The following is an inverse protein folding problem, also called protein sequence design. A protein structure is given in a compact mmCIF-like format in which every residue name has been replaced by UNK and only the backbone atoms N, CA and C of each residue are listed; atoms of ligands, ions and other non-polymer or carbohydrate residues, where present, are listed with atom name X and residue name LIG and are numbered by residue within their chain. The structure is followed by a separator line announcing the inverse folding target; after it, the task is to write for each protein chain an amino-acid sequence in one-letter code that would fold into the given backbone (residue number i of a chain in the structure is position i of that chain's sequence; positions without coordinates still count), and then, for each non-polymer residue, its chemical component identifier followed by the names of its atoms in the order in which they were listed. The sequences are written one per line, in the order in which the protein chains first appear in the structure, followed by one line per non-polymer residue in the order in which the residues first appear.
data_IF_315050322490
#
_entry.id   IF_315050322490
#
_cell.length_a   1.000
_cell.length_b   1.000
_cell.length_c   1.000
_cell.angle_alpha   90.00
_cell.angle_beta   90.00
_cell.angle_gamma   90.00
#
_symmetry.space_group_name_H-M   'P 1'
#
loop_
_entity.id
_entity.type
_entity.pdbx_description
1 polymer ?
#
# COMPACT_ATOMS: atom_id res chain seq x y z
N UNK A 1 16.43 -8.96 0.42
CA UNK A 1 15.04 -7.54 -0.18
C UNK A 1 15.92 -6.58 -1.06
N UNK A 2 15.38 -5.69 -1.91
CA UNK A 2 15.82 -5.18 -3.13
C UNK A 2 16.79 -3.94 -2.90
N UNK A 3 16.57 -3.32 -1.81
CA UNK A 3 17.25 -2.51 -1.27
C UNK A 3 18.71 -3.20 -1.27
N UNK A 4 18.90 -4.06 -0.44
CA UNK A 4 20.17 -4.74 -0.04
C UNK A 4 20.90 -5.38 -1.12
N UNK A 5 19.86 -5.60 -2.51
CA UNK A 5 20.55 -5.97 -3.63
C UNK A 5 21.12 -4.47 -4.70
N UNK A 6 20.56 -3.33 -4.26
CA UNK A 6 20.68 -2.38 -4.75
C UNK A 6 22.00 -2.02 -4.16
N UNK A 7 22.48 -1.59 -2.77
CA UNK A 7 23.52 -1.28 -1.91
C UNK A 7 24.54 -1.81 -2.81
N UNK A 8 24.84 -3.23 -3.07
CA UNK A 8 25.88 -4.32 -3.45
C UNK A 8 25.92 -3.97 -4.67
N UNK A 9 25.01 -3.31 -5.94
CA UNK A 9 24.86 -2.84 -6.99
C UNK A 9 26.09 -1.91 -7.15
N UNK A 10 25.93 -0.90 -6.27
CA UNK A 10 26.51 0.35 -6.25
C UNK A 10 27.98 0.02 -6.12
N UNK A 11 28.74 -0.73 -5.73
CA UNK A 11 30.25 -1.28 -5.53
C UNK A 11 30.50 -2.52 -6.59
N UNK A 12 30.02 -2.77 -7.97
CA UNK A 12 29.94 -2.97 -9.38
C UNK A 12 30.63 -2.26 -9.69
N UNK A 13 31.47 -2.49 -10.58
CA UNK A 13 32.32 -2.13 -11.94
C UNK A 13 31.73 -2.82 -13.06
N UNK A 14 31.52 -1.18 -13.82
CA UNK A 14 30.69 -1.50 -15.16
C UNK A 14 31.23 -2.21 -16.08
N UNK A 15 31.20 -3.40 -17.15
CA UNK A 15 31.90 -4.02 -18.09
C UNK A 15 31.14 -2.89 -19.14
N UNK A 16 31.72 -2.19 -20.07
CA UNK A 16 32.07 -1.71 -21.28
C UNK A 16 31.61 -3.54 -22.47
N UNK A 17 30.20 -3.00 -22.89
CA UNK A 17 30.11 -3.57 -23.86
C UNK A 17 30.60 -3.46 -24.98
N UNK A 18 31.80 -3.87 -25.01
CA UNK A 18 32.74 -3.87 -27.02
C UNK A 18 31.88 -4.71 -27.95
N UNK A 19 31.13 -5.58 -27.35
CA UNK A 19 30.23 -6.20 -28.44
C UNK A 19 28.98 -6.08 -28.83
N UNK A 20 28.97 -4.85 -29.42
CA UNK A 20 27.48 -4.20 -30.20
C UNK A 20 28.31 -4.16 -31.56
N UNK A 21 29.45 -4.88 -32.01
CA UNK A 21 30.21 -5.22 -33.00
C UNK A 21 29.76 -6.26 -33.79
N UNK A 22 28.89 -7.29 -33.51
CA UNK A 22 27.96 -8.58 -34.04
C UNK A 22 26.73 -8.45 -34.91
N UNK A 23 26.33 -7.38 -35.23
CA UNK A 23 24.97 -7.38 -35.70
C UNK A 23 24.73 -6.46 -37.16
N UNK A 24 25.42 -7.02 -38.14
CA UNK A 24 25.06 -7.08 -39.85
C UNK A 24 24.25 -5.50 -40.31
N UNK A 25 24.67 -4.46 -41.15
CA UNK A 25 24.28 -3.52 -41.81
C UNK A 25 23.37 -4.20 -42.74
N UNK A 26 22.07 -4.52 -41.95
CA UNK A 26 20.89 -5.23 -42.76
C UNK A 26 19.50 -4.55 -42.10
N UNK A 27 19.24 -3.34 -42.50
CA UNK A 27 17.95 -3.01 -42.84
C UNK A 27 17.45 -1.89 -41.26
N UNK A 28 17.45 -0.16 -40.99
CA UNK A 28 16.90 -0.24 -39.97
C UNK A 28 15.44 -0.60 -39.72
N UNK A 29 14.89 -1.51 -39.08
CA UNK A 29 14.00 -1.99 -38.69
C UNK A 29 13.35 -0.88 -37.97
N UNK A 30 11.85 -0.33 -38.35
CA UNK A 30 11.30 0.62 -37.50
C UNK A 30 10.11 -0.03 -37.21
N UNK A 31 9.44 0.70 -35.93
CA UNK A 31 7.85 -0.06 -35.43
C UNK A 31 6.88 1.42 -35.02
N UNK A 32 6.06 0.80 -34.82
CA UNK A 32 5.34 2.19 -34.35
C UNK A 32 5.51 2.34 -32.73
N UNK A 33 4.99 3.46 -32.45
CA UNK A 33 5.20 3.71 -31.13
C UNK A 33 3.39 3.56 -30.78
N UNK A 34 2.97 2.64 -30.00
CA UNK A 34 1.66 2.49 -29.75
C UNK A 34 0.99 3.76 -28.70
N UNK A 35 1.57 4.69 -28.44
CA UNK A 35 1.00 5.59 -27.90
C UNK A 35 0.80 6.85 -28.32
N UNK A 36 1.55 7.52 -29.24
CA UNK A 36 1.43 8.23 -30.43
C UNK A 36 1.49 8.18 -31.87
N UNK A 37 1.49 7.06 -31.90
CA UNK A 37 1.59 6.21 -33.68
C UNK A 37 2.43 6.73 -34.72
N UNK A 38 3.60 7.23 -33.82
CA UNK A 38 4.91 7.80 -35.02
C UNK A 38 5.77 6.85 -34.64
N UNK A 39 6.29 6.46 -36.15
CA UNK A 39 7.16 5.55 -36.70
C UNK A 39 8.56 5.59 -35.88
N UNK A 40 9.20 4.54 -35.29
CA UNK A 40 10.81 5.23 -34.53
C UNK A 40 11.44 3.73 -34.65
N UNK A 41 12.63 4.41 -34.50
CA UNK A 41 13.83 2.48 -34.96
C UNK A 41 13.36 1.89 -33.85
N UNK A 42 13.89 0.36 -33.98
CA UNK A 42 13.58 -0.73 -33.49
C UNK A 42 14.95 -0.39 -31.62
N UNK A 43 15.88 0.09 -32.66
CA UNK A 43 17.02 0.27 -31.12
C UNK A 43 16.60 1.63 -30.33
N UNK A 44 15.78 2.19 -30.50
CA UNK A 44 15.47 3.40 -29.33
C UNK A 44 14.07 2.94 -28.99
N UNK A 45 12.90 1.86 -29.47
CA UNK A 45 11.66 1.94 -29.24
C UNK A 45 11.63 2.04 -28.04
N UNK A 46 11.95 1.11 -26.76
CA UNK A 46 12.12 1.21 -25.76
C UNK A 46 12.01 2.44 -24.78
N UNK A 47 13.15 3.12 -25.22
CA UNK A 47 12.70 4.53 -24.62
C UNK A 47 12.21 5.62 -25.00
N UNK A 48 11.98 5.36 -25.75
CA UNK A 48 10.78 6.91 -27.03
C UNK A 48 9.43 6.07 -26.26
N UNK A 49 8.89 4.75 -26.15
CA UNK A 49 7.71 4.48 -25.29
C UNK A 49 7.62 4.68 -24.43
N UNK A 50 8.45 4.41 -23.38
CA UNK A 50 9.12 5.08 -22.26
C UNK A 50 8.32 6.62 -22.02
N UNK A 51 8.89 7.00 -22.24
CA UNK A 51 9.13 8.68 -22.10
C UNK A 51 7.62 9.27 -22.75
N UNK A 52 6.85 8.63 -24.03
CA UNK A 52 5.79 9.00 -24.55
C UNK A 52 5.11 8.74 -23.81
N UNK A 53 5.00 7.29 -22.85
CA UNK A 53 3.92 6.80 -22.17
C UNK A 53 3.66 7.99 -20.62
N UNK A 54 5.27 8.56 -20.21
CA UNK A 54 4.68 9.22 -19.11
C UNK A 54 4.52 10.78 -19.72
N UNK A 55 4.90 11.04 -20.86
CA UNK A 55 4.23 12.06 -21.26
C UNK A 55 2.24 12.31 -21.47
N UNK A 56 2.01 10.89 -21.73
CA UNK A 56 0.70 10.52 -21.75
C UNK A 56 0.08 10.90 -20.76
N UNK A 57 0.89 9.79 -19.42
CA UNK A 57 -0.24 9.67 -18.46
C UNK A 57 -0.21 11.02 -17.74
N UNK A 58 1.00 12.08 -17.53
CA UNK A 58 0.71 13.36 -17.10
C UNK A 58 -0.15 14.34 -17.68
N UNK A 59 -0.67 13.80 -18.58
CA UNK A 59 -1.81 14.61 -18.72
C UNK A 59 -3.36 14.49 -18.52
N UNK A 60 -3.25 13.23 -17.60
CA UNK A 60 -4.68 13.51 -16.97
C UNK A 60 -3.84 13.24 -14.99
N UNK A 61 -4.79 14.16 -14.23
CA UNK A 61 -4.75 14.13 -12.89
C UNK A 61 -5.37 12.61 -12.23
N UNK A 62 -4.59 11.97 -11.40
CA UNK A 62 -5.49 11.47 -10.77
C UNK A 62 -5.00 11.77 -8.74
N UNK A 63 -6.50 11.84 -7.90
CA UNK A 63 -6.40 12.61 -7.27
C UNK A 63 -7.56 12.59 -6.11
N UNK A 64 -7.25 12.57 -5.15
CA UNK A 64 -8.62 12.12 -3.71
C UNK A 64 -8.26 13.62 -2.84
N UNK A 65 -9.46 14.17 -2.20
CA UNK A 65 -9.23 14.85 -1.37
C UNK A 65 -8.58 14.70 -0.06
N UNK A 66 -8.86 13.42 -0.03
CA UNK A 66 -8.03 12.51 1.43
C UNK A 66 -6.52 11.88 1.36
N UNK A 67 -5.56 12.96 1.95
CA UNK A 67 -3.92 12.06 2.21
C UNK A 67 -3.84 10.31 2.46
N UNK A 68 -3.85 9.33 1.85
CA UNK A 68 -3.48 8.05 2.32
C UNK A 68 -3.08 7.93 3.59
N UNK A 69 -3.36 7.77 4.58
CA UNK A 69 -2.46 6.95 6.11
C UNK A 69 -2.39 5.94 6.14
N UNK A 70 -1.08 5.17 5.70
CA UNK A 70 -0.71 3.89 5.70
C UNK A 70 0.62 3.90 6.82
N UNK A 71 0.63 3.51 7.84
CA UNK A 71 1.69 3.49 8.56
C UNK A 71 3.08 2.77 8.14
N UNK A 72 4.33 3.23 8.40
CA UNK A 72 5.58 2.67 7.78
C UNK A 72 6.02 3.65 6.32
N UNK A 73 5.36 3.01 5.42
CA UNK A 73 5.80 3.51 3.83
C UNK A 73 4.75 3.83 2.72
N UNK A 74 4.69 5.34 2.75
CA UNK A 74 3.78 5.61 1.26
C UNK A 74 4.25 5.18 0.41
N UNK A 75 3.10 4.32 -0.48
CA UNK A 75 2.90 4.07 -1.15
C UNK A 75 2.55 4.95 -2.53
N UNK A 76 2.12 5.71 -2.13
CA UNK A 76 0.72 6.33 -3.44
C UNK A 76 1.96 8.12 -3.21
N UNK A 77 2.17 8.51 -3.97
CA UNK A 77 2.38 10.18 -4.40
C UNK A 77 2.22 10.66 -2.75
N UNK A 78 0.86 11.04 -3.21
CA UNK A 78 -0.11 12.28 -2.30
C UNK A 78 0.41 13.36 -2.53
N UNK A 79 1.32 14.10 -2.99
CA UNK A 79 1.94 15.35 -3.19
C UNK A 79 0.58 16.21 -3.61
N UNK A 80 0.25 17.31 -3.01
CA UNK A 80 -1.03 17.87 -2.75
C UNK A 80 -0.72 19.12 -3.77
N UNK A 81 -2.17 19.30 -4.67
CA UNK A 81 -1.96 19.89 -5.87
C UNK A 81 -2.88 21.13 -5.39
N UNK A 82 -2.24 22.74 -4.67
CA UNK A 82 -3.55 23.55 -4.41
C UNK A 82 -4.47 24.29 -5.09
N UNK A 83 -4.05 24.16 -6.85
CA UNK A 83 -4.63 24.41 -7.33
C UNK A 83 -6.67 23.51 -7.98
N UNK A 84 -6.17 22.24 -7.62
CA UNK A 84 -7.13 21.56 -7.45
C UNK A 84 -7.93 20.76 -6.17
N UNK A 85 -7.33 21.06 -5.19
CA UNK A 85 -7.88 20.83 -3.41
C UNK A 85 -7.42 19.18 -3.02
N UNK A 86 -6.56 18.69 -4.26
CA UNK A 86 -6.61 17.20 -4.30
C UNK A 86 -4.92 16.82 -3.94
N UNK A 87 -4.94 15.91 -3.42
CA UNK A 87 -3.76 14.84 -3.12
C UNK A 87 -3.52 13.90 -4.48
N UNK A 88 -2.52 13.75 -5.05
CA UNK A 88 -1.80 12.85 -6.02
C UNK A 88 -2.23 11.23 -5.96
N UNK A 89 -2.91 10.66 -6.01
CA UNK A 89 -3.05 9.23 -5.92
C UNK A 89 -2.13 7.79 -6.71
N UNK A 90 -1.34 8.36 -7.97
CA UNK A 90 -0.25 7.30 -8.42
C UNK A 90 0.29 7.06 -7.27
N UNK A 91 0.73 5.55 -7.97
CA UNK A 91 2.06 5.12 -7.26
C UNK A 91 3.19 6.06 -7.20
N UNK A 92 4.41 6.29 -6.08
CA UNK A 92 5.11 7.10 -5.98
C UNK A 92 6.24 7.11 -7.04
N UNK A 93 6.44 5.85 -7.20
CA UNK A 93 7.77 5.04 -7.93
C UNK A 93 7.05 5.67 -9.69
N UNK A 94 5.78 5.55 -9.64
CA UNK A 94 5.75 5.58 -11.24
C UNK A 94 5.15 6.80 -11.68
N UNK A 95 4.69 7.98 -10.34
CA UNK A 95 4.03 9.18 -11.07
C UNK A 95 5.28 9.96 -11.53
N UNK A 96 4.70 10.43 -13.22
CA UNK A 96 5.60 11.29 -14.08
C UNK A 96 5.92 12.53 -13.56
N UNK A 97 4.68 13.16 -12.65
CA UNK A 97 4.63 14.49 -12.11
C UNK A 97 5.11 15.03 -10.87
N UNK A 98 5.52 14.42 -10.01
CA UNK A 98 6.04 14.64 -8.45
C UNK A 98 6.83 13.52 -8.22
N UNK A 99 7.48 12.51 -8.97
CA UNK A 99 8.83 11.33 -8.87
C UNK A 99 9.99 12.17 -9.40
N UNK A 100 10.74 12.32 -8.84
CA UNK A 100 11.83 13.00 -9.20
C UNK A 100 13.19 11.40 -9.30
N UNK A 101 13.13 11.54 -10.58
CA UNK A 101 14.09 10.54 -11.36
C UNK A 101 15.74 10.72 -10.67
N UNK A 102 16.29 9.50 -10.16
CA UNK A 102 17.50 9.45 -9.47
C UNK A 102 18.64 10.09 -10.48
N UNK A 103 19.66 10.75 -10.71
CA UNK A 103 20.62 10.78 -11.58
C UNK A 103 21.32 9.49 -11.36
N UNK A 104 21.36 9.24 -12.15
CA UNK A 104 22.49 7.60 -12.96
C UNK A 104 23.42 8.37 -13.12
N UNK A 105 24.35 7.56 -12.04
CA UNK A 105 26.09 7.97 -12.51
C UNK A 105 26.43 7.21 -13.58
N UNK A 106 27.38 8.05 -14.36
CA UNK A 106 28.19 7.00 -15.37
C UNK A 106 29.11 5.14 -14.96
N UNK A 107 29.23 5.51 -13.51
CA UNK A 107 29.74 4.35 -13.02
C UNK A 107 28.43 3.28 -12.58
N UNK A 108 27.30 3.54 -12.60
CA UNK A 108 26.25 2.45 -11.49
C UNK A 108 25.95 1.46 -13.07
N UNK A 109 26.46 0.18 -12.53
CA UNK A 109 25.80 -1.07 -13.46
C UNK A 109 24.31 -0.93 -13.35
N UNK A 110 23.83 -1.56 -14.49
CA UNK A 110 22.26 -2.11 -14.68
C UNK A 110 21.84 -2.58 -13.17
N UNK A 111 22.55 -3.57 -13.02
CA UNK A 111 22.59 -4.55 -11.89
C UNK A 111 20.89 -5.48 -11.79
N UNK A 112 20.60 -5.50 -13.05
CA UNK A 112 18.87 -6.49 -13.23
C UNK A 112 19.56 -7.89 -12.86
N UNK A 113 19.36 -8.62 -11.91
CA UNK A 113 19.37 -10.09 -11.58
C UNK A 113 19.16 -10.65 -12.98
N UNK A 114 20.07 -11.57 -13.03
CA UNK A 114 20.05 -12.43 -14.40
C UNK A 114 19.65 -14.22 -13.44
N UNK A 115 18.43 -14.67 -14.74
CA UNK A 115 17.82 -16.15 -13.84
C UNK A 115 19.05 -16.71 -14.66
N UNK A 116 19.13 -17.90 -14.49
CA UNK A 116 20.12 -18.82 -15.10
C UNK A 116 18.63 -20.19 -15.10
N UNK A 117 17.89 -20.05 -14.13
CA UNK A 117 16.85 -20.95 -14.03
C UNK A 117 15.92 -20.61 -13.56
N UNK A 118 14.37 -20.84 -14.02
CA UNK A 118 13.24 -20.28 -13.19
C UNK A 118 12.83 -20.33 -12.03
N UNK A 119 13.83 -21.26 -11.29
CA UNK A 119 13.59 -21.28 -9.68
C UNK A 119 15.06 -21.04 -8.77
N UNK A 120 16.59 -20.51 -9.21
CA UNK A 120 16.93 -20.39 -9.21
C UNK A 120 17.78 -19.20 -8.86
N UNK A 121 17.92 -18.68 -7.53
CA UNK A 121 18.85 -17.58 -7.47
C UNK A 121 20.06 -17.48 -8.33
N UNK A 122 20.74 -16.99 -9.61
CA UNK A 122 21.79 -16.73 -9.71
C UNK A 122 21.99 -15.67 -9.22
N UNK A 123 23.60 -15.85 -8.62
CA UNK A 123 23.86 -14.58 -7.78
C UNK A 123 24.47 -13.49 -8.94
N UNK A 124 24.40 -13.71 -10.32
CA UNK A 124 24.84 -12.67 -11.16
C UNK A 124 23.49 -11.72 -11.59
N UNK A 125 24.13 -10.95 -11.80
CA UNK A 125 23.51 -9.07 -12.35
C UNK A 125 23.82 -8.91 -14.01
N UNK A 126 23.37 -8.23 -14.56
CA UNK A 126 23.54 -7.68 -15.28
C UNK A 126 25.05 -6.26 -14.63
N UNK A 127 25.98 -6.55 -15.71
CA UNK A 127 27.27 -5.66 -15.40
C UNK A 127 27.16 -5.03 -16.40
N UNK A 128 26.44 -4.12 -17.47
CA UNK A 128 26.53 -3.13 -18.28
C UNK A 128 26.32 -2.11 -17.97
N UNK A 129 26.48 -0.92 -18.24
CA UNK A 129 26.37 0.43 -17.66
C UNK A 129 24.83 0.65 -17.69
N UNK A 130 24.21 0.98 -16.59
CA UNK A 130 22.83 1.60 -16.21
C UNK A 130 22.23 2.61 -17.61
N UNK A 131 23.10 3.27 -18.08
CA UNK A 131 22.65 4.66 -18.89
C UNK A 131 22.54 3.51 -20.37
N UNK A 132 23.46 2.51 -20.51
CA UNK A 132 23.74 1.92 -22.08
C UNK A 132 22.48 1.00 -21.89
N UNK A 133 22.25 0.29 -20.52
CA UNK A 133 21.29 -0.98 -20.92
C UNK A 133 19.96 -0.74 -21.56
N UNK A 134 19.91 -1.93 -22.81
CA UNK A 134 18.43 -1.39 -23.25
C UNK A 134 17.76 -2.31 -22.73
N UNK A 135 18.37 -3.83 -22.76
CA UNK A 135 16.90 -5.11 -22.32
C UNK A 135 16.86 -4.52 -20.94
N UNK A 136 17.29 -3.86 -19.94
CA UNK A 136 16.27 -4.19 -18.70
C UNK A 136 16.47 -2.26 -18.04
N UNK A 137 15.58 -1.07 -18.85
CA UNK A 137 15.50 -0.20 -18.88
C UNK A 137 14.52 0.08 -18.06
N UNK A 138 14.78 0.52 -17.26
CA UNK A 138 13.95 1.06 -15.92
C UNK A 138 13.45 -0.11 -14.64
N UNK A 139 14.14 -1.16 -15.23
CA UNK A 139 13.91 -2.70 -13.97
C UNK A 139 13.85 -2.24 -12.39
N UNK A 140 14.58 -1.57 -11.92
CA UNK A 140 14.33 -1.04 -10.83
C UNK A 140 12.96 -0.59 -10.75
N UNK A 141 12.88 0.65 -11.01
CA UNK A 141 11.22 1.40 -10.89
C UNK A 141 10.48 0.40 -11.43
N UNK A 142 10.24 -0.39 -11.95
CA UNK A 142 9.28 -1.72 -12.35
C UNK A 142 9.27 -2.65 -11.05
N UNK A 143 10.16 -2.88 -10.44
CA UNK A 143 10.74 -4.07 -9.53
C UNK A 143 9.65 -3.63 -7.91
N UNK A 144 10.36 -1.95 -7.61
CA UNK A 144 9.59 -1.43 -7.20
C UNK A 144 8.11 -1.23 -7.19
N UNK A 145 7.85 -0.54 -8.06
CA UNK A 145 6.16 -0.62 -9.01
C UNK A 145 5.31 -1.86 -8.86
N UNK A 146 6.17 -3.02 -9.06
CA UNK A 146 5.53 -4.37 -8.57
C UNK A 146 5.62 -4.87 -7.01
N UNK A 147 6.70 -4.49 -5.77
CA UNK A 147 6.77 -4.83 -4.44
C UNK A 147 5.08 -3.69 -3.88
N UNK A 148 5.42 -2.64 -4.38
CA UNK A 148 4.06 -1.36 -3.58
C UNK A 148 2.44 -2.07 -3.99
N UNK A 149 2.90 -2.73 -5.54
CA UNK A 149 1.31 -2.88 -6.12
C UNK A 149 1.02 -4.11 -5.44
N UNK A 150 1.96 -5.65 -5.10
CA UNK A 150 1.51 -6.31 -4.06
C UNK A 150 1.12 -5.62 -2.70
N UNK A 151 1.98 -4.70 -2.18
CA UNK A 151 1.65 -3.94 -0.87
C UNK A 151 -0.07 -3.21 -0.66
N UNK A 152 -0.35 -2.91 -1.60
CA UNK A 152 -1.36 -2.13 -1.87
C UNK A 152 -2.74 -3.41 -2.28
N UNK A 153 -2.62 -4.26 -2.87
CA UNK A 153 -3.01 -5.61 -2.74
C UNK A 153 -3.52 -6.11 -1.26
N UNK A 154 -2.60 -6.91 -0.55
CA UNK A 154 -2.46 -6.61 0.91
C UNK A 154 -3.27 -5.69 1.69
N UNK A 155 -2.82 -4.37 1.29
CA UNK A 155 -3.64 -3.92 2.49
C UNK A 155 -4.74 -3.58 2.09
N UNK A 156 -5.54 -3.64 0.91
CA UNK A 156 -7.23 -3.91 0.44
C UNK A 156 -7.78 -5.10 1.31
N UNK A 157 -7.07 -6.23 1.24
CA UNK A 157 -7.00 -7.53 1.83
C UNK A 157 -7.80 -7.13 3.12
N UNK A 158 -6.44 -6.62 3.75
CA UNK A 158 -7.00 -6.34 5.31
C UNK A 158 -8.20 -5.61 6.02
N UNK A 159 -8.55 -4.35 4.77
CA UNK A 159 -9.50 -3.19 4.86
C UNK A 159 -10.81 -4.45 5.24
N UNK A 160 -11.25 -5.14 3.67
CA UNK A 160 -12.21 -6.17 3.09
C UNK A 160 -12.79 -6.99 4.93
N UNK A 161 -11.21 -7.29 5.26
CA UNK A 161 -11.35 -8.37 6.20
C UNK A 161 -11.48 -7.43 7.66
N UNK A 162 -11.28 -6.23 7.99
CA UNK A 162 -11.87 -5.85 9.20
C UNK A 162 -13.70 -4.96 9.00
N UNK A 163 -13.51 -4.62 7.48
CA UNK A 163 -15.20 -4.58 6.86
C UNK A 163 -15.85 -5.80 8.03
N UNK A 164 -15.58 -7.13 7.40
CA UNK A 164 -15.80 -8.32 7.84
C UNK A 164 -15.67 -8.48 9.42
N UNK A 165 -15.46 -8.10 9.93
CA UNK A 165 -15.28 -8.32 11.50
C UNK A 165 -15.88 -7.66 11.92
N UNK A 166 -16.27 -6.55 11.76
CA UNK A 166 -17.12 -5.37 11.99
C UNK A 166 -18.43 -5.69 11.97
N UNK A 167 -18.94 -6.34 10.41
CA UNK A 167 -20.32 -7.33 10.61
C UNK A 167 -20.65 -8.58 11.54
N UNK A 168 -19.36 -9.18 11.66
CA UNK A 168 -19.83 -10.14 12.68
C UNK A 168 -19.90 -9.43 14.24
N UNK A 169 -19.03 -8.69 14.63
CA UNK A 169 -19.15 -8.39 16.06
C UNK A 169 -20.71 -7.58 16.23
N UNK A 170 -21.10 -6.94 15.14
CA UNK A 170 -22.36 -6.57 14.85
C UNK A 170 -23.40 -7.45 15.21
N UNK A 171 -23.58 -8.54 14.18
CA UNK A 171 -23.95 -9.87 14.54
C UNK A 171 -24.32 -10.52 15.53
N UNK A 172 -23.30 -10.34 16.24
CA UNK A 172 -23.07 -11.25 17.64
C UNK A 172 -23.57 -10.31 18.63
N UNK A 173 -23.74 -9.04 18.81
CA UNK A 173 -23.94 -7.95 19.41
C UNK A 173 -25.38 -8.12 19.47
N UNK A 174 -26.21 -8.17 17.96
CA UNK A 174 -27.45 -8.10 18.19
C UNK A 174 -28.11 -9.27 18.26
N UNK A 175 -27.39 -10.59 18.60
CA UNK A 175 -28.18 -12.11 18.73
C UNK A 175 -28.16 -11.74 20.54
N UNK A 176 -27.08 -11.59 20.96
CA UNK A 176 -26.78 -11.14 22.39
C UNK A 176 -28.26 -10.17 23.42
N UNK A 177 -28.12 -9.44 22.36
CA UNK A 177 -29.49 -8.77 23.01
C UNK A 177 -31.05 -9.20 22.32
N UNK A 178 -31.28 -9.59 21.80
CA UNK A 178 -32.27 -10.69 21.14
C UNK A 178 -32.15 -11.89 22.48
N UNK A 179 -30.91 -12.46 23.37
CA UNK A 179 -31.13 -13.50 23.85
C UNK A 179 -31.43 -12.67 25.22
N UNK A 180 -31.01 -11.96 25.66
CA UNK A 180 -31.47 -11.02 26.84
C UNK A 180 -32.93 -10.87 26.72
N UNK A 181 -33.69 -10.53 26.33
CA UNK A 181 -34.99 -10.22 25.73
C UNK A 181 -35.70 -11.53 25.91
N UNK A 182 -35.47 -12.55 25.54
CA UNK A 182 -36.27 -14.26 25.12
C UNK A 182 -35.74 -15.01 26.78
N UNK A 183 -34.67 -14.02 27.16
CA UNK A 183 -34.32 -14.86 28.74
C UNK A 183 -35.10 -14.17 29.77
N UNK A 184 -35.86 -12.76 29.73
CA UNK A 184 -35.79 -11.86 30.42
C UNK A 184 -37.15 -12.51 31.59
N UNK A 185 -38.28 -13.37 30.52
CA UNK A 185 -39.30 -14.26 31.60
C UNK A 185 -38.49 -15.02 32.19
N UNK A 186 -37.42 -15.79 32.33
CA UNK A 186 -36.52 -16.86 33.08
C UNK A 186 -36.14 -16.31 34.01
N UNK A 187 -36.40 -15.25 34.28
CA UNK A 187 -35.75 -14.40 35.62
C UNK A 187 -37.40 -14.13 36.64
N UNK A 188 -36.60 -14.89 37.63
CA UNK A 188 -37.55 -14.81 39.08
C UNK A 188 -37.01 -13.27 39.93
N UNK A 189 -37.80 -12.40 39.46
CA UNK A 189 -37.82 -10.84 40.23
C UNK A 189 -38.13 -10.78 41.51
N UNK A 190 -38.36 -11.65 42.68
CA UNK A 190 -39.03 -11.97 43.94
C UNK A 190 -37.52 -12.10 44.59
N UNK A 191 -36.38 -13.17 43.84
CA UNK A 191 -35.06 -13.54 44.39
C UNK A 191 -34.19 -12.06 44.74
N UNK A 192 -33.92 -11.71 44.42
CA UNK A 192 -33.05 -10.11 44.04
C UNK A 192 -33.47 -9.27 44.47
N UNK A 193 -34.26 -9.03 44.93
CA UNK A 193 -34.70 -7.77 45.59
C UNK A 193 -34.39 -7.80 47.10
N UNK A 194 -33.27 -6.44 46.98
CA UNK A 194 -33.18 -6.71 48.89
C UNK A 194 -33.47 -6.60 49.42
N UNK A 195 -34.27 -7.44 50.21
CA UNK A 195 -34.72 -7.34 51.36
C UNK A 195 -34.97 -5.97 52.16
N UNK A 196 -35.98 -5.06 52.36
CA UNK A 196 -35.74 -3.83 53.21
C UNK A 196 -35.10 -4.30 54.76
N UNK A 197 -33.77 -3.72 55.24
CA UNK A 197 -33.64 -4.27 56.74
C UNK A 197 -34.57 -3.70 57.14
N UNK A 198 -34.92 -4.71 58.63
CA UNK A 198 -35.99 -4.62 58.95
C UNK A 198 -35.54 -3.16 59.95
N UNK A 199 -37.01 -2.28 60.15
CA UNK A 199 -37.14 -1.47 60.75
C UNK A 199 -36.88 -1.65 62.36
N UNK A 200 -35.85 -0.85 62.95
CA UNK A 200 -35.52 -1.30 64.65
C UNK A 200 -36.90 -0.81 65.01
N UNK A 201 -37.97 -1.22 65.70
CA UNK A 201 -39.21 -1.16 66.38
C UNK A 201 -38.52 -0.55 67.71
N UNK A 202 -38.78 0.79 67.55
CA UNK A 202 -38.40 1.59 68.92
C UNK A 202 -39.56 1.37 70.25
N UNK A 203 -39.67 0.65 70.60
CA UNK A 203 -40.36 0.46 72.05
C UNK A 203 -40.57 1.63 72.90
N UNK A 204 -41.83 2.28 72.51
CA UNK A 204 -42.56 3.54 73.31
C UNK A 204 -42.10 2.58 74.66
N UNK A 205 -41.49 3.87 75.99
CA UNK A 205 -41.87 3.23 77.31
C UNK A 205 -42.73 4.01 77.57
N UNK A 206 -44.22 3.80 78.65
CA UNK A 206 -44.88 5.34 79.06
C UNK A 206 -44.45 5.96 80.17
N UNK A 207 -44.49 6.94 79.73
CA UNK A 207 -43.78 7.83 81.16
C UNK A 207 -45.53 7.87 81.99
N UNK A 208 -45.27 7.94 83.19
CA UNK A 208 -45.90 7.52 84.54
C UNK A 208 -46.11 9.58 84.79
N UNK A 209 -47.07 10.30 84.47
CA UNK A 209 -46.83 11.49 85.22
C UNK A 209 -48.36 11.57 85.99
N UNK A 210 -48.42 11.09 87.21
CA UNK A 210 -49.10 11.67 88.66
C UNK A 210 -49.21 13.14 88.25
N UNK A 211 -50.59 13.50 88.34
CA UNK A 211 -51.39 13.96 89.16
C UNK A 211 -52.76 14.91 89.36
N UNK A 212 -53.30 14.29 90.09
CA UNK A 212 -54.78 15.45 90.58
C UNK A 212 -54.80 17.04 89.87
N UNK A 213 -56.17 17.28 89.24
CA UNK A 213 -57.64 17.83 89.95
C UNK A 213 -58.23 17.39 89.07
#
# INVERSE_FOLDING_TARGET
GLDALISRLRTAIPIDDEDDEGESEGDASTTYCITCGIEIPIKTALRHMDKCFNKFESQTSFGSVYKTHIEGNNMFCDFFNPTTGMYCKRLRVLCPEHCKEPKISETEVCGCPLLKNVLEESNEFCRVAKKKCVRHLGWEKLRRAEIDMERVRQWLKIDDLFEKERHVRQAMASRAGVLSLLLHSTYNHALMDPQPEPEKVQQAVPHSDHDYF
#
